data_IF_185251715519
#
_entry.id   IF_185251715519
#
_cell.length_a   1.000
_cell.length_b   1.000
_cell.length_c   1.000
_cell.angle_alpha   90.00
_cell.angle_beta   90.00
_cell.angle_gamma   90.00
#
_symmetry.space_group_name_H-M   'P 1'
#
loop_
_entity.id
_entity.type
_entity.pdbx_description
1 polymer ?
#
# COMPACT_ATOMS: atom_id res chain seq x y z
N UNK A 1 17.71 7.34 10.10
CA UNK A 1 16.30 6.78 9.10
C UNK A 1 15.23 7.24 9.96
N UNK A 2 14.43 7.81 9.10
CA UNK A 2 12.92 7.89 9.54
C UNK A 2 12.15 6.67 9.50
N UNK A 3 11.40 5.91 10.16
CA UNK A 3 11.04 4.90 10.24
C UNK A 3 9.57 5.15 9.99
N UNK A 4 8.94 4.53 9.06
CA UNK A 4 7.48 4.63 9.26
C UNK A 4 7.20 3.36 10.25
N UNK A 5 6.03 3.94 10.78
CA UNK A 5 5.32 3.08 12.04
C UNK A 5 3.71 2.74 11.89
N UNK A 6 3.48 1.77 11.35
CA UNK A 6 1.72 0.99 11.18
C UNK A 6 1.46 0.86 12.36
N UNK A 7 0.25 1.97 12.36
CA UNK A 7 -0.67 1.83 13.87
C UNK A 7 -1.21 0.09 13.39
N UNK A 8 -1.45 -0.76 12.71
CA UNK A 8 -2.13 -1.56 12.81
C UNK A 8 -1.03 -2.61 12.24
N UNK A 9 -1.24 -4.59 12.45
CA UNK A 9 -0.65 -5.03 12.48
C UNK A 9 -1.90 -5.53 11.02
N UNK A 10 -0.94 -5.63 9.47
CA UNK A 10 -1.16 -5.85 8.92
C UNK A 10 -1.58 -7.69 8.59
N UNK A 11 -2.96 -7.80 8.43
CA UNK A 11 -3.01 -9.24 8.12
C UNK A 11 -2.35 -9.90 6.89
N UNK A 12 -2.44 -11.30 6.34
CA UNK A 12 -1.21 -11.84 5.45
C UNK A 12 -1.97 -10.86 4.00
N UNK A 13 -3.12 -10.97 3.89
CA UNK A 13 -3.77 -10.36 2.53
C UNK A 13 -3.61 -9.17 2.47
N UNK A 14 -3.49 -8.45 3.59
CA UNK A 14 -3.19 -6.86 3.56
C UNK A 14 -1.76 -6.33 3.24
N UNK A 15 -0.83 -7.45 4.06
CA UNK A 15 0.59 -7.34 3.91
C UNK A 15 0.98 -7.44 1.99
N UNK A 16 0.33 -8.41 1.43
CA UNK A 16 0.48 -9.17 0.05
C UNK A 16 -0.25 -8.10 -0.62
N UNK A 17 -1.37 -7.66 -0.55
CA UNK A 17 -2.01 -6.28 -1.51
C UNK A 17 -1.38 -4.91 -1.25
N UNK A 18 -0.68 -4.54 -0.07
CA UNK A 18 0.44 -3.60 0.55
C UNK A 18 1.69 -3.61 -0.12
N UNK A 19 2.39 -4.55 -0.40
CA UNK A 19 3.04 -5.04 -1.00
C UNK A 19 2.93 -4.77 -2.54
N UNK A 20 1.91 -5.37 -3.51
CA UNK A 20 1.97 -5.53 -4.49
C UNK A 20 1.60 -3.61 -5.32
N UNK A 21 1.04 -3.03 -3.92
CA UNK A 21 0.93 -1.66 -4.15
C UNK A 21 1.93 -0.46 -4.30
N UNK A 22 2.83 -1.27 -3.49
CA UNK A 22 3.90 -0.35 -3.48
C UNK A 22 5.18 -1.09 -4.55
N UNK A 23 4.88 -1.78 -5.66
CA UNK A 23 5.36 -2.44 -6.31
C UNK A 23 5.02 -1.52 -7.59
N UNK A 24 3.77 -1.03 -7.58
CA UNK A 24 3.33 -0.39 -8.90
C UNK A 24 4.23 1.20 -9.13
N UNK A 25 4.54 1.84 -7.83
CA UNK A 25 5.60 2.78 -7.53
C UNK A 25 6.56 2.91 -8.24
N UNK A 26 6.99 3.73 -9.55
CA UNK A 26 8.63 3.52 -10.15
C UNK A 26 8.89 4.39 -9.38
N UNK A 27 10.44 4.00 -8.98
CA UNK A 27 11.35 4.77 -8.49
C UNK A 27 11.89 6.41 -8.97
N UNK A 28 11.21 6.67 -10.41
CA UNK A 28 11.55 7.34 -11.14
C UNK A 28 10.59 8.45 -11.44
N UNK A 29 9.66 7.91 -10.74
CA UNK A 29 8.13 8.78 -10.80
C UNK A 29 8.35 10.46 -10.20
N UNK A 30 7.41 11.12 -10.69
CA UNK A 30 7.60 13.00 -9.88
C UNK A 30 6.92 12.67 -8.97
N UNK A 31 7.57 13.04 -7.43
CA UNK A 31 7.07 12.94 -6.36
C UNK A 31 5.61 13.88 -5.76
N UNK A 32 5.72 14.59 -6.53
CA UNK A 32 4.81 15.89 -6.82
C UNK A 32 3.15 15.35 -7.64
N UNK A 33 3.39 14.26 -8.31
CA UNK A 33 2.97 14.17 -9.50
C UNK A 33 1.20 13.34 -8.43
N UNK A 34 -0.09 13.66 -9.00
CA UNK A 34 -1.25 12.37 -8.37
C UNK A 34 -0.93 11.24 -9.17
N UNK A 35 -0.48 9.89 -8.46
CA UNK A 35 -0.53 8.92 -9.66
C UNK A 35 -1.67 7.89 -8.95
N UNK A 36 -2.67 7.30 -9.97
CA UNK A 36 -3.61 6.21 -9.64
C UNK A 36 -2.69 4.85 -9.92
N UNK A 37 -2.96 4.13 -9.10
CA UNK A 37 -2.31 2.77 -9.74
C UNK A 37 -3.15 1.65 -9.72
N UNK A 38 -3.36 0.85 -10.78
CA UNK A 38 -4.35 -0.46 -10.66
C UNK A 38 -3.49 -1.70 -10.41
N UNK A 39 -4.62 -2.36 -9.21
CA UNK A 39 -4.03 -3.90 -9.05
C UNK A 39 -4.75 -4.61 -8.89
N UNK A 40 -4.17 -5.31 -9.72
CA UNK A 40 -4.88 -7.24 -10.25
C UNK A 40 -5.51 -7.71 -8.76
N UNK A 41 -6.43 -7.58 -8.30
CA UNK A 41 -6.62 -8.77 -6.78
C UNK A 41 -6.79 -10.04 -6.89
N UNK A 42 -6.52 -10.33 -8.65
CA UNK A 42 -6.64 -12.09 -8.72
C UNK A 42 -5.13 -12.47 -8.28
N UNK A 43 -4.28 -12.28 -8.56
CA UNK A 43 -2.73 -12.17 -8.59
C UNK A 43 -2.65 -12.92 -6.86
N UNK A 44 -3.33 -11.84 -5.91
CA UNK A 44 -3.11 -12.55 -4.56
C UNK A 44 -3.64 -13.87 -4.71
N UNK A 45 -4.69 -14.50 -5.22
CA UNK A 45 -4.90 -15.83 -5.01
C UNK A 45 -3.89 -16.67 -5.43
N UNK A 46 -2.90 -16.37 -6.75
CA UNK A 46 -1.72 -16.71 -7.13
C UNK A 46 -0.38 -16.62 -5.68
N UNK A 47 -0.62 -15.85 -5.15
CA UNK A 47 0.33 -16.04 -3.98
C UNK A 47 -0.10 -16.67 -2.85
N UNK A 48 -1.51 -17.31 -2.64
CA UNK A 48 -2.12 -17.93 -1.53
C UNK A 48 -2.34 -19.08 -1.96
N UNK A 49 -2.21 -20.04 -1.33
CA UNK A 49 -2.66 -21.49 -1.10
C UNK A 49 -4.64 -21.26 -0.34
N UNK A 50 -4.94 -20.13 -0.55
CA UNK A 50 -6.53 -19.40 -0.36
C UNK A 50 -7.31 -20.29 -1.32
N UNK A 51 -8.70 -21.00 -0.97
CA UNK A 51 -9.03 -21.41 -2.63
C UNK A 51 -9.60 -20.25 -3.22
N UNK A 52 -9.97 -19.62 -4.05
CA UNK A 52 -9.98 -18.25 -4.68
C UNK A 52 -11.41 -17.98 -4.75
N UNK A 53 -12.43 -18.89 -4.82
CA UNK A 53 -13.67 -18.63 -4.11
C UNK A 53 -13.80 -18.12 -3.00
N UNK A 54 -12.76 -18.46 -1.77
CA UNK A 54 -13.18 -17.69 -0.77
C UNK A 54 -12.10 -16.78 -0.83
N UNK A 55 -11.11 -15.93 -1.23
CA UNK A 55 -10.75 -15.03 -2.02
C UNK A 55 -11.97 -13.79 -2.27
N UNK A 56 -12.80 -14.51 -3.35
CA UNK A 56 -14.25 -13.50 -3.61
C UNK A 56 -14.80 -12.99 -2.59
N UNK A 57 -15.44 -14.00 -2.09
CA UNK A 57 -16.75 -13.66 -1.04
C UNK A 57 -15.94 -12.61 0.19
N UNK A 58 -14.31 -12.65 0.61
CA UNK A 58 -13.67 -11.60 1.43
C UNK A 58 -13.13 -10.43 0.95
N UNK A 59 -13.62 -10.12 -0.45
CA UNK A 59 -12.35 -9.12 -1.03
C UNK A 59 -12.94 -7.66 -1.02
N UNK A 60 -14.05 -7.62 -1.15
CA UNK A 60 -14.65 -6.20 -0.41
C UNK A 60 -14.05 -5.96 1.05
N UNK A 61 -14.16 -6.72 1.67
CA UNK A 61 -13.87 -6.56 3.42
C UNK A 61 -12.50 -6.14 3.63
N UNK A 62 -11.71 -6.93 2.49
CA UNK A 62 -10.08 -6.99 2.75
C UNK A 62 -9.80 -5.31 2.06
N UNK A 63 -10.13 -5.30 0.87
CA UNK A 63 -10.13 -4.13 0.39
C UNK A 63 -10.31 -2.94 1.31
N UNK A 64 -11.38 -2.68 1.85
CA UNK A 64 -12.10 -1.89 2.90
C UNK A 64 -11.29 -1.62 4.12
N UNK A 65 -10.43 -2.77 4.35
CA UNK A 65 -9.59 -3.02 5.72
C UNK A 65 -8.57 -2.34 5.23
N UNK A 66 -7.71 -2.35 3.86
CA UNK A 66 -6.74 -2.38 3.27
C UNK A 66 -6.90 -0.78 2.89
N UNK A 67 -7.71 0.00 2.50
CA UNK A 67 -8.14 1.38 2.68
C UNK A 67 -8.00 2.06 3.66
N UNK A 68 -8.10 1.27 4.78
CA UNK A 68 -8.08 1.94 6.41
C UNK A 68 -6.52 1.79 6.80
N UNK A 69 -6.08 1.32 6.30
CA UNK A 69 -4.24 1.43 6.59
C UNK A 69 -3.59 2.60 7.34
N UNK A 70 -3.55 2.99 8.44
CA UNK A 70 -2.51 4.01 9.00
C UNK A 70 -1.16 3.62 9.10
N UNK A 71 -0.68 4.40 9.14
CA UNK A 71 0.90 4.74 9.45
C UNK A 71 1.14 6.36 10.40
N UNK A 72 1.98 6.23 11.32
CA UNK A 72 2.57 7.36 11.96
C UNK A 72 3.69 8.16 11.41
N UNK A 73 3.51 8.98 10.97
CA UNK A 73 5.58 9.50 10.66
C UNK A 73 5.89 9.81 11.93
N UNK A 74 7.15 9.52 12.09
CA UNK A 74 8.03 9.33 12.64
C UNK A 74 9.00 11.11 12.79
N UNK A 75 9.02 11.75 13.47
CA UNK A 75 9.51 12.99 13.44
C UNK A 75 10.29 13.20 14.57
N UNK A 76 11.38 13.79 14.06
CA UNK A 76 12.46 13.87 14.83
C UNK A 76 12.43 14.51 16.09
N UNK A 77 11.36 15.45 16.30
CA UNK A 77 10.77 16.78 16.96
C UNK A 77 9.74 15.79 18.35
N UNK A 78 10.51 15.69 19.38
CA UNK A 78 9.93 15.20 20.82
C UNK A 78 8.93 15.91 20.87
N UNK A 79 8.43 17.21 20.99
CA UNK A 79 7.51 18.08 20.97
C UNK A 79 6.42 18.40 20.07
N UNK A 80 6.44 17.26 18.50
CA UNK A 80 5.32 17.48 17.92
C UNK A 80 4.48 15.97 17.99
N UNK A 81 3.24 16.66 18.68
CA UNK A 81 1.91 15.31 18.63
C UNK A 81 1.75 14.77 17.04
N UNK A 82 2.14 13.97 16.57
CA UNK A 82 1.63 12.98 15.53
C UNK A 82 0.57 12.68 15.69
N UNK A 83 -0.26 12.74 14.42
CA UNK A 83 -1.61 12.20 14.80
C UNK A 83 -1.75 10.48 13.17
N UNK A 84 -1.96 9.68 13.50
CA UNK A 84 -2.09 8.77 12.29
C UNK A 84 -2.44 9.02 11.05
N UNK A 85 -2.29 8.94 10.18
CA UNK A 85 -2.53 8.90 8.69
C UNK A 85 -2.64 8.29 7.56
N UNK A 86 -3.91 8.17 6.76
CA UNK A 86 -4.02 6.95 5.79
C UNK A 86 -2.37 6.91 5.17
N UNK A 87 -2.33 5.91 4.89
CA UNK A 87 -1.40 5.39 3.63
C UNK A 87 -1.83 5.58 2.45
N UNK A 88 -3.19 5.35 2.24
CA UNK A 88 -3.95 5.35 0.66
C UNK A 88 -5.13 6.67 1.33
N UNK A 89 -4.89 7.84 0.15
CA UNK A 89 -6.21 8.96 0.18
C UNK A 89 -7.11 8.51 -0.61
N UNK A 90 -7.31 7.39 -1.65
CA UNK A 90 -8.65 6.74 -2.65
C UNK A 90 -8.04 5.35 -2.82
N UNK A 91 -9.19 4.80 -2.07
CA UNK A 91 -9.27 3.24 -3.01
C UNK A 91 -10.39 2.82 -3.27
N UNK A 92 -10.15 2.18 -4.32
CA UNK A 92 -11.87 1.85 -5.14
C UNK A 92 -11.86 0.73 -5.62
N UNK A 93 -12.89 0.26 -6.31
CA UNK A 93 -13.11 -0.90 -7.21
C UNK A 93 -13.02 -0.15 -8.42
N UNK A 94 -12.88 -0.88 -9.35
CA UNK A 94 -12.96 -0.69 -11.05
C UNK A 94 -14.23 -0.68 -11.12
N UNK A 95 -15.23 0.49 -12.02
CA UNK A 95 -16.06 0.14 -12.79
C UNK A 95 -16.43 -0.89 -14.05
N UNK A 96 -15.40 -1.27 -14.29
CA UNK A 96 -14.97 -2.38 -15.54
C UNK A 96 -14.21 -3.41 -14.93
N UNK A 97 -13.78 -3.75 -14.54
CA UNK A 97 -13.46 -5.37 -13.71
C UNK A 97 -13.46 -5.40 -12.08
N UNK A 98 -14.44 -5.72 -11.79
CA UNK A 98 -14.18 -6.62 -9.53
C UNK A 98 -12.93 -6.99 -9.60
N UNK A 99 -12.20 -7.06 -10.49
CA UNK A 99 -10.60 -7.56 -9.92
C UNK A 99 -9.90 -6.62 -9.72
N UNK A 100 -10.47 -5.75 -10.35
CA UNK A 100 -9.29 -4.84 -10.37
C UNK A 100 -9.53 -3.44 -9.17
N UNK A 101 -8.36 -2.80 -8.41
CA UNK A 101 -8.82 -2.02 -7.56
C UNK A 101 -7.92 -0.82 -8.09
N UNK A 102 -8.16 -0.07 -8.07
CA UNK A 102 -7.91 2.00 -8.24
C UNK A 102 -6.65 1.96 -6.75
N UNK A 103 -6.23 2.34 -6.91
CA UNK A 103 -5.38 2.99 -5.40
C UNK A 103 -4.33 4.64 -5.65
N UNK A 104 -4.99 5.33 -4.96
CA UNK A 104 -4.15 6.78 -4.74
C UNK A 104 -3.43 6.78 -3.29
N UNK A 105 -2.10 6.82 -3.39
CA UNK A 105 -1.20 7.36 -2.06
C UNK A 105 -1.04 8.33 -1.71
N UNK A 106 -1.57 8.37 -0.21
CA UNK A 106 -1.19 9.55 0.42
C UNK A 106 -0.02 10.39 0.02
N UNK A 107 0.27 11.89 -0.26
CA UNK A 107 0.95 12.40 -0.96
C UNK A 107 2.31 12.03 0.02
N UNK A 108 2.34 12.68 1.45
CA UNK A 108 3.35 11.76 2.14
C UNK A 108 3.97 11.15 2.52
N UNK A 109 2.96 10.15 2.43
CA UNK A 109 3.05 8.46 2.24
C UNK A 109 4.04 7.97 1.19
N UNK A 110 3.74 8.83 -0.22
CA UNK A 110 4.07 8.23 -1.68
C UNK A 110 5.64 8.77 -1.99
N UNK A 111 5.72 9.95 -0.81
CA UNK A 111 7.42 11.03 -0.98
C UNK A 111 7.95 10.47 -0.10
N UNK A 112 7.89 10.18 1.12
CA UNK A 112 8.83 9.00 1.86
C UNK A 112 9.31 7.22 0.23
N UNK A 113 7.81 6.52 0.08
CA UNK A 113 8.66 5.27 -0.51
C UNK A 113 9.49 5.76 -1.53
N UNK A 114 9.00 6.94 -2.35
CA UNK A 114 9.54 7.62 -3.19
C UNK A 114 11.35 7.73 -3.20
N UNK A 115 11.55 8.15 -2.19
CA UNK A 115 12.73 8.64 -1.18
C UNK A 115 13.83 7.07 -0.83
N UNK A 116 13.01 6.14 -0.23
CA UNK A 116 13.07 5.39 0.11
C UNK A 116 13.88 4.35 -1.06
N UNK A 117 12.83 3.86 -2.13
CA UNK A 117 13.45 3.47 -3.45
C UNK A 117 14.69 4.07 -4.21
N UNK A 118 14.54 5.25 -4.42
CA UNK A 118 15.79 6.10 -4.83
C UNK A 118 17.20 5.90 -3.64
N UNK A 119 16.96 5.44 -2.63
CA UNK A 119 18.12 5.93 -2.11
C UNK A 119 18.71 3.96 -1.82
N UNK A 120 17.64 3.11 -1.57
CA UNK A 120 17.95 1.71 -1.36
C UNK A 120 18.16 1.13 -2.80
N UNK A 121 18.24 1.99 -4.02
CA UNK A 121 17.83 1.30 -5.41
C UNK A 121 17.17 0.04 -5.45
N UNK A 122 15.56 -0.06 -4.89
CA UNK A 122 14.61 -1.19 -4.98
C UNK A 122 13.75 -0.95 -5.84
N UNK A 123 14.50 -2.06 -6.90
CA UNK A 123 13.15 -2.19 -7.62
C UNK A 123 11.88 -2.83 -7.33
N UNK A 124 12.28 -4.13 -6.61
CA UNK A 124 10.55 -4.91 -6.03
C UNK A 124 11.09 -4.69 -4.41
N UNK A 125 10.17 -3.85 -3.47
CA UNK A 125 9.90 -3.89 -2.57
C UNK A 125 9.52 -5.37 -1.32
N UNK A 126 9.01 -5.94 -2.48
CA UNK A 126 8.56 -7.13 -1.90
C UNK A 126 9.35 -8.30 -1.52
N UNK A 127 10.64 -8.00 -2.20
CA UNK A 127 11.62 -8.72 -1.32
C UNK A 127 12.69 -8.60 -0.09
N UNK A 128 12.48 -7.74 0.26
CA UNK A 128 13.00 -7.05 1.56
C UNK A 128 11.73 -6.93 2.86
N UNK A 129 10.41 -7.40 2.54
CA UNK A 129 9.28 -7.70 3.38
C UNK A 129 9.49 -9.57 3.64
N UNK A 130 10.59 -9.89 4.42
CA UNK A 130 10.75 -10.79 4.91
C UNK A 130 11.41 -10.76 6.35
#
# INVERSE_FOLDING_TARGET
MENLQFEQVLDPLQQKLYGMALSCIDKDEDPEAQVEYSIDIRRIAEFSEVNAGAVEQNMEKVVKAFGNIKFRPVMDDKDKITFPVYVFQEVAFSKIDPYLITVRFNYAFRKQVLKMKKEYDIEDPTQTIM
#
